data_IF_790338607499
#
_entry.id   IF_790338607499
#
_cell.length_a   1.000
_cell.length_b   1.000
_cell.length_c   1.000
_cell.angle_alpha   90.00
_cell.angle_beta   90.00
_cell.angle_gamma   90.00
#
_symmetry.space_group_name_H-M   'P 1'
#
loop_
_entity.id
_entity.type
_entity.pdbx_description
1 polymer ?
#
# COMPACT_ATOMS: atom_id res chain seq x y z
N UNK A 1 87.02 -79.70 37.30
CA UNK A 1 87.53 -78.42 37.35
C UNK A 1 86.90 -77.92 35.99
N UNK A 2 86.67 -76.83 36.61
CA UNK A 2 86.65 -75.73 35.58
C UNK A 2 85.17 -75.13 34.91
N UNK A 3 84.62 -74.48 35.20
CA UNK A 3 83.62 -73.72 34.56
C UNK A 3 83.68 -73.13 33.79
N UNK A 4 82.85 -72.35 32.41
CA UNK A 4 82.74 -71.62 31.68
C UNK A 4 81.39 -71.14 31.40
N UNK A 5 80.63 -69.99 32.26
CA UNK A 5 80.18 -69.18 31.97
C UNK A 5 79.62 -68.81 30.37
N UNK A 6 78.03 -69.17 29.60
CA UNK A 6 77.85 -68.55 28.82
C UNK A 6 76.73 -67.31 29.20
N UNK A 7 77.43 -66.42 28.49
CA UNK A 7 76.16 -65.16 28.99
C UNK A 7 75.02 -65.04 28.14
N UNK A 8 73.99 -65.34 28.03
CA UNK A 8 73.03 -64.79 27.24
C UNK A 8 72.62 -63.03 27.11
N UNK A 9 72.98 -62.66 26.19
CA UNK A 9 72.67 -61.36 25.95
C UNK A 9 71.00 -61.40 25.41
N UNK A 10 69.62 -60.68 26.28
CA UNK A 10 68.63 -60.90 25.97
C UNK A 10 68.70 -59.02 25.95
N UNK A 11 68.76 -58.59 24.24
CA UNK A 11 68.62 -57.22 24.18
C UNK A 11 67.76 -57.04 22.96
N UNK A 12 66.13 -57.95 23.01
CA UNK A 12 65.04 -57.58 21.75
C UNK A 12 64.36 -56.35 22.13
N UNK A 13 65.05 -55.25 21.53
CA UNK A 13 64.42 -54.25 21.83
C UNK A 13 63.21 -53.92 20.78
N UNK A 14 61.97 -54.02 21.89
CA UNK A 14 60.66 -53.68 21.59
C UNK A 14 60.54 -51.99 21.24
N UNK A 15 60.40 -51.87 20.04
CA UNK A 15 60.44 -50.81 19.71
C UNK A 15 59.10 -50.24 19.73
N UNK A 16 58.39 -48.73 20.30
CA UNK A 16 56.97 -48.77 20.45
C UNK A 16 56.76 -48.61 19.20
N UNK A 17 55.62 -48.85 19.30
CA UNK A 17 54.52 -49.14 17.74
C UNK A 17 54.08 -47.59 18.23
N UNK A 18 54.62 -46.48 17.17
CA UNK A 18 53.89 -45.33 17.36
C UNK A 18 52.54 -45.15 16.68
N UNK A 19 51.51 -45.28 17.05
CA UNK A 19 49.81 -45.22 16.62
C UNK A 19 50.20 -43.73 15.80
N UNK A 20 49.91 -43.93 14.76
CA UNK A 20 49.94 -43.02 13.67
C UNK A 20 48.32 -42.61 14.23
N UNK A 21 48.54 -40.83 14.93
CA UNK A 21 47.40 -40.03 15.15
C UNK A 21 47.00 -39.34 14.14
N UNK A 22 45.35 -40.51 13.61
CA UNK A 22 44.95 -40.25 12.98
C UNK A 22 44.46 -38.62 12.85
N UNK A 23 44.64 -37.98 11.97
CA UNK A 23 43.95 -36.08 12.22
C UNK A 23 42.52 -36.57 11.71
N UNK A 24 42.02 -36.13 12.26
CA UNK A 24 40.40 -35.89 11.91
C UNK A 24 40.23 -35.34 10.65
N UNK A 25 39.60 -35.56 9.65
CA UNK A 25 39.21 -34.39 8.66
C UNK A 25 39.03 -33.48 9.31
N UNK A 26 39.72 -32.03 9.36
CA UNK A 26 39.39 -30.76 9.27
C UNK A 26 38.51 -30.21 8.19
N UNK A 27 37.07 -30.67 8.53
CA UNK A 27 35.99 -29.72 8.15
C UNK A 27 36.14 -28.85 7.93
N UNK A 28 36.76 -28.61 6.33
CA UNK A 28 37.19 -27.48 6.35
C UNK A 28 35.72 -26.47 6.22
N UNK A 29 36.52 -25.03 6.91
CA UNK A 29 35.42 -24.02 6.35
C UNK A 29 34.40 -23.77 5.40
N UNK A 30 34.41 -24.29 4.48
CA UNK A 30 33.90 -24.69 3.49
C UNK A 30 32.67 -25.19 3.60
N UNK A 31 32.81 -26.64 4.43
CA UNK A 31 31.74 -27.81 4.56
C UNK A 31 30.78 -27.04 5.78
N UNK A 32 31.12 -26.11 5.75
CA UNK A 32 30.21 -25.15 7.30
C UNK A 32 29.56 -23.87 6.50
N UNK A 33 30.58 -22.98 6.11
CA UNK A 33 29.87 -22.09 5.30
C UNK A 33 29.04 -22.41 3.92
N UNK A 34 29.12 -23.16 3.15
CA UNK A 34 28.04 -23.22 2.26
C UNK A 34 26.73 -23.60 2.29
N UNK A 35 26.55 -24.28 3.43
CA UNK A 35 25.07 -24.80 4.20
C UNK A 35 24.72 -23.76 4.63
N UNK A 36 25.31 -23.02 5.46
CA UNK A 36 24.37 -21.52 6.19
C UNK A 36 24.52 -20.46 4.74
N UNK A 37 25.17 -20.13 3.69
CA UNK A 37 24.88 -19.16 2.49
C UNK A 37 23.65 -19.75 1.95
N UNK A 38 23.50 -21.15 1.98
CA UNK A 38 22.30 -21.73 1.28
C UNK A 38 21.11 -21.55 2.42
N UNK A 39 21.21 -21.72 3.42
CA UNK A 39 19.89 -21.14 3.96
C UNK A 39 19.28 -19.75 3.98
N UNK A 40 20.57 -19.33 3.80
CA UNK A 40 20.18 -17.69 4.38
C UNK A 40 19.96 -17.25 3.27
N UNK A 41 19.95 -17.69 1.83
CA UNK A 41 19.67 -17.59 0.31
C UNK A 41 17.77 -17.98 0.34
N UNK A 42 18.26 -19.13 0.70
CA UNK A 42 16.40 -19.91 0.80
C UNK A 42 15.49 -19.61 1.71
N UNK A 43 15.92 -19.40 2.76
CA UNK A 43 14.95 -18.76 3.59
C UNK A 43 13.89 -17.67 3.04
N UNK A 44 15.01 -16.48 2.95
CA UNK A 44 14.26 -15.44 2.37
C UNK A 44 13.55 -15.73 1.15
N UNK A 45 13.67 -16.56 0.60
CA UNK A 45 12.61 -16.93 -0.69
C UNK A 45 11.24 -17.53 -0.45
N UNK A 46 11.89 -18.72 0.43
CA UNK A 46 10.71 -19.21 0.92
C UNK A 46 9.57 -18.60 1.93
N UNK A 47 10.29 -17.64 2.48
CA UNK A 47 9.35 -16.60 3.64
C UNK A 47 8.50 -16.00 2.38
N UNK A 48 9.07 -15.55 1.64
CA UNK A 48 8.92 -14.59 0.25
C UNK A 48 7.37 -15.10 -0.18
N UNK A 49 7.58 -16.52 -0.83
CA UNK A 49 6.83 -17.39 -1.60
C UNK A 49 5.74 -17.69 -0.39
N UNK A 50 5.97 -17.40 0.90
CA UNK A 50 5.04 -17.86 1.75
C UNK A 50 4.03 -16.66 2.14
N UNK A 51 4.56 -15.41 2.46
CA UNK A 51 3.97 -13.88 1.93
C UNK A 51 2.76 -13.35 1.02
N UNK A 52 3.69 -14.30 -0.29
CA UNK A 52 2.94 -13.99 -1.12
C UNK A 52 1.43 -14.32 -1.30
N UNK A 53 1.91 -15.91 -1.13
CA UNK A 53 0.49 -16.86 -0.85
C UNK A 53 -0.59 -16.56 0.69
N UNK A 54 0.10 -15.95 1.80
CA UNK A 54 -0.81 -15.26 2.73
C UNK A 54 -1.57 -13.98 2.38
N UNK A 55 -0.88 -13.19 1.60
CA UNK A 55 -1.40 -11.75 1.39
C UNK A 55 -2.76 -12.47 -0.10
N UNK A 56 -2.69 -12.99 -0.53
CA UNK A 56 -3.46 -13.67 -1.80
C UNK A 56 -4.32 -14.27 -0.87
N UNK A 57 -4.24 -14.97 -0.13
CA UNK A 57 -5.94 -15.78 0.61
C UNK A 57 -6.16 -14.99 1.52
N UNK A 58 -5.68 -13.65 2.13
CA UNK A 58 -6.09 -12.96 3.32
C UNK A 58 -7.33 -11.69 2.48
N UNK A 59 -6.95 -11.05 1.36
CA UNK A 59 -7.20 -10.13 0.86
C UNK A 59 -8.77 -10.45 0.49
N UNK A 60 -9.28 -9.17 0.82
CA UNK A 60 -10.96 -9.11 0.94
C UNK A 60 -11.73 -9.44 -0.88
N UNK A 61 -11.89 -10.05 -1.44
CA UNK A 61 -12.49 -10.43 -2.82
C UNK A 61 -13.98 -9.69 -3.01
N UNK A 62 -13.92 -9.18 -4.18
CA UNK A 62 -15.83 -8.89 -4.89
C UNK A 62 -14.99 -9.13 -6.45
N UNK A 63 -16.37 -9.45 -6.62
CA UNK A 63 -17.03 -9.36 -8.13
C UNK A 63 -16.25 -8.70 -9.33
N UNK A 64 -15.76 -9.44 -10.65
CA UNK A 64 -15.03 -8.48 -11.28
C UNK A 64 -16.18 -7.16 -11.77
N UNK A 65 -15.87 -6.46 -12.24
CA UNK A 65 -16.70 -5.54 -12.64
C UNK A 65 -17.52 -6.06 -14.36
N UNK A 66 -19.01 -6.10 -14.03
CA UNK A 66 -19.61 -6.70 -15.07
C UNK A 66 -19.44 -5.46 -16.44
N UNK A 67 -19.50 -6.52 -17.62
CA UNK A 67 -19.56 -4.99 -18.64
C UNK A 67 -20.95 -5.07 -18.75
N UNK A 68 -21.25 -3.43 -18.93
CA UNK A 68 -22.43 -2.89 -19.75
C UNK A 68 -22.30 -2.16 -21.06
N UNK A 69 -23.67 -1.44 -21.76
CA UNK A 69 -23.96 -1.35 -22.39
C UNK A 69 -22.99 0.30 -22.62
N UNK A 70 -22.14 0.60 -23.19
CA UNK A 70 -21.23 1.81 -23.61
C UNK A 70 -19.90 1.94 -22.18
N UNK A 71 -19.43 0.88 -22.09
CA UNK A 71 -18.63 0.90 -21.29
C UNK A 71 -17.30 1.10 -22.01
N UNK A 72 -16.64 1.68 -21.61
CA UNK A 72 -15.27 2.32 -22.43
C UNK A 72 -14.37 1.11 -22.54
N UNK A 73 -13.74 0.96 -23.78
CA UNK A 73 -12.32 -0.06 -24.51
C UNK A 73 -11.72 0.11 -23.68
N UNK A 74 -10.90 -1.04 -23.49
CA UNK A 74 -9.49 -1.14 -23.30
C UNK A 74 -8.94 0.05 -23.42
N UNK A 75 -8.14 0.74 -23.21
CA UNK A 75 -7.14 1.95 -23.95
C UNK A 75 -5.29 0.84 -23.28
N UNK A 76 -4.53 2.36 -23.86
CA UNK A 76 -3.26 1.08 -23.21
C UNK A 76 -3.27 1.89 -21.93
N UNK A 77 -2.79 1.22 -21.27
CA UNK A 77 -1.64 1.67 -19.36
C UNK A 77 -3.05 0.90 -18.77
N UNK A 78 -3.04 0.56 -17.26
CA UNK A 78 -3.61 0.02 -16.65
C UNK A 78 -4.35 1.48 -15.49
N UNK A 79 -5.27 1.49 -15.37
CA UNK A 79 -6.28 2.19 -14.56
C UNK A 79 -6.91 1.65 -13.04
N UNK A 80 -6.42 2.04 -11.85
CA UNK A 80 -6.38 1.84 -10.87
C UNK A 80 -7.62 2.48 -10.36
N UNK A 81 -8.98 2.31 -9.88
CA UNK A 81 -9.77 2.77 -8.70
C UNK A 81 -9.32 2.46 -7.49
N UNK A 82 -8.92 3.30 -6.82
CA UNK A 82 -8.20 3.81 -5.39
C UNK A 82 -9.63 4.12 -4.31
N UNK A 83 -10.16 3.68 -3.40
CA UNK A 83 -11.34 4.28 -2.80
C UNK A 83 -10.86 4.00 -1.15
N UNK A 84 -11.07 5.12 -0.77
CA UNK A 84 -11.24 4.91 0.95
C UNK A 84 -12.33 4.94 1.56
N UNK A 85 -13.26 4.03 2.18
CA UNK A 85 -13.96 4.32 2.83
C UNK A 85 -14.32 4.03 3.84
N UNK A 86 -15.88 4.70 4.36
CA UNK A 86 -15.75 4.61 5.81
C UNK A 86 -16.28 3.37 6.55
N UNK A 87 -16.19 2.54 5.87
CA UNK A 87 -16.55 1.15 5.92
C UNK A 87 -16.06 0.62 7.67
N UNK A 88 -16.40 -0.02 8.66
CA UNK A 88 -16.31 -0.29 10.02
C UNK A 88 -15.98 -2.16 10.12
N UNK A 89 -16.30 -2.88 8.80
CA UNK A 89 -16.28 -4.12 8.72
C UNK A 89 -14.97 -4.68 9.08
N UNK A 90 -15.07 -5.60 10.19
CA UNK A 90 -14.35 -6.40 11.08
C UNK A 90 -14.05 -5.59 12.24
N UNK A 91 -13.99 -3.97 12.58
CA UNK A 91 -14.16 -3.01 13.66
C UNK A 91 -15.19 -3.85 14.66
N UNK A 92 -14.13 -4.05 15.88
CA UNK A 92 -14.99 -4.06 16.96
C UNK A 92 -15.55 -2.89 17.97
N UNK A 93 -16.22 -2.88 18.26
CA UNK A 93 -16.81 -1.67 18.70
C UNK A 93 -15.60 -0.72 20.50
N UNK A 94 -14.61 -1.35 20.33
CA UNK A 94 -13.65 -0.57 21.31
C UNK A 94 -12.98 0.05 20.15
N UNK A 95 -12.45 -1.09 19.58
CA UNK A 95 -11.66 -0.04 18.36
C UNK A 95 -12.46 0.92 17.57
N UNK A 96 -13.38 0.52 17.40
CA UNK A 96 -13.82 1.57 16.56
C UNK A 96 -14.56 3.43 17.37
N UNK A 97 -14.30 2.75 18.83
CA UNK A 97 -14.37 4.08 19.72
C UNK A 97 -12.82 4.85 19.79
N UNK A 98 -12.05 3.77 20.05
CA UNK A 98 -10.76 4.37 19.83
C UNK A 98 -10.36 5.53 18.48
N UNK A 99 -10.80 4.97 17.41
CA UNK A 99 -10.67 5.27 16.26
C UNK A 99 -11.62 6.78 15.93
N UNK A 100 -12.69 7.07 16.96
CA UNK A 100 -13.41 8.45 16.81
C UNK A 100 -14.08 8.06 15.53
N UNK A 101 -14.65 7.16 15.11
CA UNK A 101 -15.29 6.66 14.02
C UNK A 101 -16.86 6.96 13.70
N UNK A 102 -17.36 7.03 15.43
CA UNK A 102 -19.16 7.64 15.50
C UNK A 102 -19.57 6.42 14.96
N UNK A 103 -21.13 6.49 15.36
CA UNK A 103 -21.77 5.52 14.91
C UNK A 103 -23.23 5.95 13.62
N UNK A 104 -22.69 5.91 12.46
CA UNK A 104 -22.98 6.35 11.19
C UNK A 104 -23.39 5.22 10.87
N UNK A 105 -24.58 5.11 10.17
CA UNK A 105 -24.64 3.68 9.58
C UNK A 105 -25.09 4.24 8.14
N UNK A 106 -24.15 2.91 7.35
CA UNK A 106 -23.86 3.23 5.82
C UNK A 106 -22.74 3.45 5.64
N UNK A 107 -22.38 2.88 4.39
CA UNK A 107 -21.19 2.65 3.57
C UNK A 107 -21.16 3.81 2.77
N UNK A 108 -19.89 5.17 2.75
CA UNK A 108 -19.79 5.79 1.62
C UNK A 108 -18.25 6.03 1.64
N UNK A 109 -17.73 6.67 0.54
CA UNK A 109 -16.15 6.92 0.36
C UNK A 109 -16.29 8.45 0.37
N UNK A 110 -14.99 8.73 1.37
CA UNK A 110 -14.58 9.87 1.31
C UNK A 110 -13.27 10.38 0.55
N UNK A 111 -12.72 9.24 -0.15
CA UNK A 111 -11.22 9.38 -1.22
C UNK A 111 -11.92 8.52 -2.28
N UNK A 112 -11.51 9.02 -3.07
CA UNK A 112 -12.04 8.18 -4.95
C UNK A 112 -11.11 9.19 -5.24
N UNK A 113 -10.06 7.68 -5.47
CA UNK A 113 -8.83 8.18 -7.20
C UNK A 113 -9.05 7.38 -7.77
N UNK A 114 -7.94 7.78 -9.14
CA UNK A 114 -7.79 7.07 -10.06
C UNK A 114 -6.69 6.88 -10.45
N UNK A 115 -5.31 5.98 -10.38
CA UNK A 115 -4.02 5.58 -10.61
C UNK A 115 -4.22 5.34 -11.90
N UNK A 116 -3.08 6.12 -12.61
CA UNK A 116 -2.91 5.36 -14.30
C UNK A 116 -1.75 4.76 -13.91
N UNK A 117 -1.41 3.81 -14.59
CA UNK A 117 -0.34 2.92 -14.47
C UNK A 117 0.35 2.99 -16.15
N UNK A 118 1.02 3.76 -17.04
CA UNK A 118 1.18 3.70 -18.83
C UNK A 118 2.06 2.66 -18.60
N UNK A 119 1.56 1.72 -20.17
CA UNK A 119 2.94 0.73 -20.77
C UNK A 119 3.93 1.16 -21.11
N UNK A 120 4.23 2.33 -21.53
CA UNK A 120 5.42 2.88 -22.02
C UNK A 120 6.37 3.57 -20.52
N UNK A 121 7.07 4.49 -21.43
CA UNK A 121 7.88 5.34 -20.08
C UNK A 121 7.36 6.68 -19.80
N UNK A 122 6.26 6.91 -19.73
CA UNK A 122 5.91 8.14 -18.99
C UNK A 122 5.09 8.05 -17.44
N UNK A 123 5.52 8.97 -16.91
CA UNK A 123 5.62 8.76 -15.62
C UNK A 123 3.72 8.19 -15.18
N UNK A 124 3.47 7.85 -13.93
CA UNK A 124 2.30 7.51 -13.63
C UNK A 124 1.58 8.81 -13.14
N UNK A 125 0.25 8.72 -13.42
CA UNK A 125 -0.34 9.88 -12.98
C UNK A 125 -1.63 9.29 -11.82
N UNK A 126 -1.86 9.58 -10.26
CA UNK A 126 -2.61 9.84 -9.90
C UNK A 126 -3.81 10.71 -9.31
N UNK A 127 -5.03 10.76 -10.27
CA UNK A 127 -6.21 11.63 -9.56
C UNK A 127 -7.11 11.60 -8.31
N UNK A 128 -7.20 12.76 -7.82
CA UNK A 128 -8.11 12.69 -7.09
C UNK A 128 -9.54 13.11 -7.91
N UNK A 129 -10.21 12.40 -7.37
CA UNK A 129 -11.78 12.77 -7.98
C UNK A 129 -12.49 13.27 -6.29
N UNK A 130 -12.78 14.59 -6.35
CA UNK A 130 -13.64 14.83 -5.20
C UNK A 130 -15.03 14.39 -5.29
N UNK A 131 -14.97 14.34 -3.95
CA UNK A 131 -16.21 13.26 -3.62
C UNK A 131 -18.03 13.98 -3.78
N UNK A 132 -17.62 15.46 -3.97
CA UNK A 132 -18.73 15.80 -4.04
C UNK A 132 -18.86 16.55 -5.07
N UNK A 133 -18.30 15.77 -6.39
CA UNK A 133 -18.56 15.80 -8.14
C UNK A 133 -20.01 15.40 -8.33
N UNK A 134 -20.68 16.18 -8.78
CA UNK A 134 -21.95 16.26 -9.40
C UNK A 134 -21.56 15.28 -11.01
N UNK A 135 -22.14 14.28 -11.46
CA UNK A 135 -21.72 13.43 -12.19
C UNK A 135 -23.07 12.97 -12.34
N UNK A 136 -23.65 12.51 -13.67
CA UNK A 136 -24.48 11.37 -14.15
C UNK A 136 -24.12 10.17 -13.55
N UNK A 137 -24.81 9.32 -12.32
CA UNK A 137 -24.90 8.12 -11.79
C UNK A 137 -26.24 7.38 -12.14
N UNK A 138 -25.33 5.96 -12.68
CA UNK A 138 -26.64 4.88 -13.30
C UNK A 138 -27.82 4.58 -12.61
N UNK A 139 -29.07 5.15 -13.05
CA UNK A 139 -30.56 4.71 -11.97
C UNK A 139 -30.45 5.69 -11.27
N UNK A 140 -29.92 7.12 -11.13
CA UNK A 140 -30.07 8.22 -9.96
C UNK A 140 -29.92 9.71 -9.98
N UNK A 141 -29.83 9.76 -11.72
CA UNK A 141 -29.70 10.54 -12.62
C UNK A 141 -28.21 11.78 -11.95
N UNK A 142 -28.14 13.10 -11.80
CA UNK A 142 -27.26 13.85 -11.62
C UNK A 142 -26.90 14.04 -10.10
N UNK A 143 -26.10 13.21 -9.40
CA UNK A 143 -26.05 13.31 -7.95
C UNK A 143 -24.55 13.42 -7.40
N UNK A 144 -24.23 13.51 -6.29
CA UNK A 144 -22.69 13.54 -5.71
C UNK A 144 -22.27 11.83 -6.30
N UNK A 145 -20.83 12.12 -6.92
CA UNK A 145 -20.52 10.66 -7.01
C UNK A 145 -20.29 9.57 -5.92
N UNK A 146 -19.89 10.34 -4.53
CA UNK A 146 -19.51 9.17 -3.16
C UNK A 146 -21.41 8.53 -3.12
N UNK A 147 -22.38 8.83 -3.86
CA UNK A 147 -23.83 8.38 -3.76
C UNK A 147 -23.78 6.98 -4.28
N UNK A 148 -23.04 7.04 -5.63
CA UNK A 148 -22.61 5.95 -6.39
C UNK A 148 -22.44 4.88 -5.01
N UNK A 149 -21.59 5.03 -4.52
CA UNK A 149 -21.00 3.74 -3.78
C UNK A 149 -22.49 3.67 -2.42
N UNK A 150 -22.35 4.65 -2.02
CA UNK A 150 -24.03 4.46 -1.03
C UNK A 150 -24.81 3.84 -1.20
N UNK A 151 -24.70 3.49 -2.97
CA UNK A 151 -26.63 2.86 -3.17
C UNK A 151 -26.05 1.70 -4.22
N UNK A 152 -24.89 1.73 -4.63
CA UNK A 152 -24.68 0.09 -5.20
C UNK A 152 -23.45 -0.29 -5.39
N UNK A 153 -22.57 0.39 -4.34
CA UNK A 153 -21.23 0.04 -3.84
C UNK A 153 -20.00 0.27 -4.96
N UNK A 154 -18.84 -0.59 -4.97
CA UNK A 154 -18.08 -0.90 -5.82
C UNK A 154 -18.06 -0.65 -7.22
N UNK A 155 -19.02 -1.51 -7.43
CA UNK A 155 -19.72 -2.39 -8.74
C UNK A 155 -20.54 -0.70 -9.59
N UNK A 156 -21.10 0.36 -9.18
CA UNK A 156 -22.19 1.29 -9.51
C UNK A 156 -21.31 2.79 -9.38
N UNK A 157 -20.29 2.58 -8.49
CA UNK A 157 -18.96 3.29 -8.06
C UNK A 157 -17.90 3.66 -9.54
N UNK A 158 -17.61 2.35 -9.83
CA UNK A 158 -16.28 2.08 -11.13
C UNK A 158 -17.43 2.69 -12.15
N UNK A 159 -18.59 1.73 -12.43
CA UNK A 159 -19.41 2.25 -13.25
C UNK A 159 -20.11 3.85 -13.89
N UNK A 160 -19.82 4.29 -12.50
CA UNK A 160 -20.26 5.66 -12.48
C UNK A 160 -18.58 6.65 -13.20
N UNK A 161 -17.54 6.26 -12.27
CA UNK A 161 -16.09 6.77 -12.85
C UNK A 161 -15.72 6.71 -14.06
N UNK A 162 -16.03 5.78 -15.00
CA UNK A 162 -16.16 4.90 -16.28
C UNK A 162 -17.09 5.93 -17.03
N UNK A 163 -18.09 6.15 -16.53
CA UNK A 163 -18.91 7.01 -17.56
C UNK A 163 -18.33 8.36 -17.54
N UNK A 164 -17.75 8.50 -16.39
CA UNK A 164 -17.87 10.48 -16.12
C UNK A 164 -16.23 10.98 -16.36
N UNK A 165 -15.31 9.43 -16.64
CA UNK A 165 -14.28 10.05 -16.97
C UNK A 165 -13.44 9.20 -18.69
N UNK A 166 -14.23 8.63 -19.06
CA UNK A 166 -14.08 7.90 -20.31
C UNK A 166 -12.63 6.86 -20.12
N UNK A 167 -12.52 6.34 -19.01
CA UNK A 167 -11.52 5.48 -18.49
C UNK A 167 -12.20 4.23 -18.26
N UNK A 168 -11.47 3.18 -19.04
CA UNK A 168 -11.91 2.08 -18.38
C UNK A 168 -11.06 1.73 -17.23
N UNK A 169 -11.79 1.19 -15.92
CA UNK A 169 -11.30 0.71 -14.93
C UNK A 169 -11.05 -1.10 -14.42
N UNK A 170 -9.62 -1.34 -14.78
CA UNK A 170 -9.16 -2.90 -14.81
C UNK A 170 -9.00 -3.55 -13.54
N UNK A 171 -8.77 -2.26 -12.33
CA UNK A 171 -8.69 -2.79 -11.09
C UNK A 171 -9.18 -1.58 -10.21
N UNK A 172 -9.17 -2.95 -8.91
CA UNK A 172 -9.68 -2.00 -7.52
C UNK A 172 -9.12 -2.35 -6.43
N UNK A 173 -9.31 -1.18 -5.23
CA UNK A 173 -8.45 -1.29 -4.44
C UNK A 173 -9.36 -0.30 -3.63
N UNK A 174 -9.89 -0.90 -2.32
CA UNK A 174 -10.85 -0.35 -1.15
C UNK A 174 -10.00 -0.89 0.16
N UNK A 175 -10.15 0.44 1.12
CA UNK A 175 -9.65 0.70 2.29
C UNK A 175 -10.34 0.94 3.31
N UNK A 176 -11.42 0.25 4.21
CA UNK A 176 -11.61 0.48 5.23
C UNK A 176 -10.97 1.65 6.52
N UNK A 177 -11.97 2.31 7.27
CA UNK A 177 -11.33 3.28 8.42
C UNK A 177 -10.30 2.08 8.98
N UNK A 178 -10.54 1.07 9.68
CA UNK A 178 -10.12 -0.10 10.43
C UNK A 178 -8.77 -0.39 9.35
N UNK A 179 -8.78 -0.71 8.29
CA UNK A 179 -7.53 -1.44 7.95
C UNK A 179 -6.80 -0.14 7.20
N UNK A 180 -7.14 0.79 7.37
CA UNK A 180 -6.04 1.87 7.01
C UNK A 180 -5.34 2.37 9.11
N UNK A 181 -5.90 2.35 9.64
CA UNK A 181 -5.48 2.33 10.74
C UNK A 181 -4.63 1.34 11.26
N UNK A 182 -4.95 0.05 10.78
CA UNK A 182 -3.58 -1.16 11.06
C UNK A 182 -2.61 -1.14 9.68
N UNK A 183 -3.16 -0.84 8.32
CA UNK A 183 -1.46 -0.28 8.11
C UNK A 183 -0.37 0.61 8.37
N UNK A 184 -1.09 1.63 9.14
CA UNK A 184 -0.32 2.79 9.80
C UNK A 184 0.22 1.92 10.85
N UNK A 185 -0.23 1.51 11.62
CA UNK A 185 0.55 1.18 12.67
C UNK A 185 1.48 0.04 12.64
N UNK A 186 1.19 -1.30 11.14
CA UNK A 186 2.04 -1.84 10.99
C UNK A 186 3.10 -1.73 10.88
N UNK A 187 3.66 -0.05 9.79
CA UNK A 187 4.90 0.28 9.03
C UNK A 187 5.57 1.00 10.88
N UNK A 188 4.36 1.00 11.64
CA UNK A 188 5.32 1.90 12.81
C UNK A 188 4.98 3.57 13.28
N UNK A 189 3.58 4.10 12.57
CA UNK A 189 3.52 5.08 12.56
C UNK A 189 3.85 6.03 11.01
N UNK A 190 3.37 7.10 10.77
CA UNK A 190 3.96 8.05 9.61
C UNK A 190 4.16 9.32 10.26
N UNK A 191 5.26 9.58 10.22
CA UNK A 191 6.03 10.78 10.26
C UNK A 191 5.57 12.06 9.28
N UNK A 192 5.00 12.98 10.08
CA UNK A 192 4.19 14.19 9.48
C UNK A 192 4.73 15.38 9.93
N UNK A 193 4.97 16.46 9.00
CA UNK A 193 4.95 17.43 9.65
C UNK A 193 3.92 18.94 9.17
N UNK A 194 3.29 19.57 10.62
CA UNK A 194 2.34 20.38 10.42
C UNK A 194 2.60 21.36 10.58
N UNK A 195 2.14 22.30 9.71
CA UNK A 195 2.44 23.80 9.31
C UNK A 195 2.40 24.76 10.77
N UNK A 196 0.68 24.23 11.15
CA UNK A 196 0.50 24.61 12.47
C UNK A 196 -0.50 23.48 13.51
N UNK A 197 -1.28 24.54 14.46
CA UNK A 197 -2.22 22.93 15.13
C UNK A 197 -3.51 22.88 14.54
N UNK A 198 -4.05 22.10 14.52
CA UNK A 198 -5.23 21.13 13.46
C UNK A 198 -6.04 20.75 14.67
N UNK A 199 -6.99 21.39 14.68
CA UNK A 199 -8.42 20.72 15.54
C UNK A 199 -9.66 20.33 14.86
N UNK A 200 -9.63 19.55 15.49
CA UNK A 200 -11.46 18.85 14.95
C UNK A 200 -12.22 19.26 15.54
N UNK A 201 -13.14 20.13 15.12
CA UNK A 201 -14.40 20.47 15.92
C UNK A 201 -15.66 19.21 16.12
N UNK A 202 -15.49 18.30 14.93
CA UNK A 202 -16.39 17.35 15.01
C UNK A 202 -16.01 16.44 16.43
N UNK A 203 -15.24 15.79 16.28
CA UNK A 203 -14.31 14.93 16.60
C UNK A 203 -14.01 14.87 18.09
N UNK A 204 -13.34 16.71 18.72
CA UNK A 204 -12.53 17.19 19.58
C UNK A 204 -11.10 17.06 19.13
N UNK A 205 -10.56 16.05 18.21
CA UNK A 205 -9.05 15.63 18.28
C UNK A 205 -8.04 16.84 17.68
N UNK A 206 -7.17 16.91 18.24
CA UNK A 206 -6.39 17.92 18.11
C UNK A 206 -4.70 17.72 17.64
N UNK A 207 -4.33 17.50 16.60
CA UNK A 207 -2.92 17.56 15.74
C UNK A 207 -1.52 18.62 16.28
N UNK A 208 -0.67 18.81 16.93
CA UNK A 208 -0.58 19.84 17.23
C UNK A 208 0.76 20.09 16.01
N UNK A 209 0.76 21.97 16.02
CA UNK A 209 2.13 21.99 14.86
C UNK A 209 3.41 21.34 14.97
N UNK A 210 3.96 21.02 13.89
CA UNK A 210 5.60 20.78 14.15
C UNK A 210 6.03 18.76 13.27
N UNK A 211 6.31 18.27 13.53
CA UNK A 211 6.71 16.98 13.24
C UNK A 211 6.59 16.48 14.06
N UNK A 212 5.86 15.65 13.97
CA UNK A 212 5.53 14.00 14.85
C UNK A 212 5.22 12.61 14.12
N UNK A 213 5.26 11.80 14.73
CA UNK A 213 4.62 10.39 14.22
C UNK A 213 3.36 10.29 14.42
N UNK A 214 2.63 9.95 13.77
CA UNK A 214 1.17 10.21 13.30
C UNK A 214 1.01 8.34 13.72
N UNK A 215 0.08 8.00 14.81
CA UNK A 215 -0.31 6.38 14.55
C UNK A 215 -1.60 6.52 13.72
N UNK A 216 -2.86 5.51 14.13
CA UNK A 216 -3.63 4.91 13.17
C UNK A 216 -4.88 5.79 13.59
N UNK A 217 -4.98 5.95 15.24
CA UNK A 217 -6.38 7.30 15.27
C UNK A 217 -5.84 8.87 14.48
N UNK A 218 -4.55 9.17 15.16
CA UNK A 218 -4.20 10.23 15.08
C UNK A 218 -3.98 10.44 13.36
N UNK A 219 -3.51 9.26 12.53
CA UNK A 219 -3.89 9.34 11.24
C UNK A 219 -4.90 9.41 10.58
N UNK A 220 -5.85 8.82 11.17
CA UNK A 220 -7.10 9.10 10.53
C UNK A 220 -7.85 9.88 10.63
N UNK A 221 -7.43 11.05 12.10
CA UNK A 221 -8.33 12.23 12.31
C UNK A 221 -7.49 13.10 11.06
N UNK A 222 -6.00 13.17 11.09
CA UNK A 222 -5.18 14.01 9.84
C UNK A 222 -6.32 13.58 8.16
N UNK A 223 -6.36 12.56 8.04
CA UNK A 223 -6.76 12.26 6.67
C UNK A 223 -8.56 12.72 6.41
N UNK A 224 -9.17 12.94 7.87
CA UNK A 224 -10.91 13.25 7.40
C UNK A 224 -10.74 14.71 8.12
N UNK A 225 -9.65 15.57 8.80
CA UNK A 225 -10.04 16.69 8.88
C UNK A 225 -9.93 17.82 7.81
N UNK A 226 -11.55 18.45 8.29
CA UNK A 226 -11.82 19.52 7.02
C UNK A 226 -12.13 20.84 7.39
N UNK A 227 -12.27 20.99 8.78
CA UNK A 227 -12.42 22.27 9.77
C UNK A 227 -11.46 22.43 10.71
N UNK A 228 -10.41 23.24 10.25
CA UNK A 228 -9.52 23.79 11.10
C UNK A 228 -9.19 25.05 10.75
N UNK A 229 -8.09 25.42 10.93
CA UNK A 229 -7.73 27.24 10.87
C UNK A 229 -6.96 26.62 10.00
N UNK A 230 -6.09 25.48 9.81
CA UNK A 230 -4.85 25.40 9.04
C UNK A 230 -5.68 24.38 8.02
N UNK A 231 -6.81 24.39 7.50
CA UNK A 231 -7.20 23.90 5.93
C UNK A 231 -8.72 25.04 5.56
N UNK A 232 -8.78 26.22 5.20
CA UNK A 232 -9.40 27.17 4.96
C UNK A 232 -10.01 26.83 3.63
N UNK A 233 -9.81 26.12 2.74
CA UNK A 233 -10.26 25.49 1.57
C UNK A 233 -10.88 24.09 1.70
N UNK A 234 -11.32 23.73 2.99
CA UNK A 234 -11.78 22.63 3.70
C UNK A 234 -11.50 21.22 2.23
N UNK A 235 -12.71 20.74 1.90
CA UNK A 235 -12.49 19.64 1.07
C UNK A 235 -11.10 19.46 0.06
N UNK A 236 -10.46 20.48 -0.61
CA UNK A 236 -9.54 20.69 -1.21
C UNK A 236 -7.89 20.80 -0.64
N UNK A 237 -8.20 21.08 0.58
CA UNK A 237 -7.02 20.81 1.71
C UNK A 237 -7.01 19.31 2.02
N UNK A 238 -8.33 19.14 2.53
CA UNK A 238 -8.49 17.57 2.89
C UNK A 238 -7.74 16.59 1.81
N UNK A 239 -8.18 16.68 0.62
CA UNK A 239 -7.64 16.20 -0.73
C UNK A 239 -6.37 15.74 -0.45
N UNK A 240 -5.33 17.51 -0.53
CA UNK A 240 -4.45 17.70 -0.43
C UNK A 240 -3.60 16.50 0.53
N UNK A 241 -4.03 16.89 1.68
CA UNK A 241 -3.56 16.13 2.98
C UNK A 241 -3.68 14.55 2.72
N UNK A 242 -4.71 13.97 2.46
CA UNK A 242 -4.69 12.39 2.07
C UNK A 242 -3.65 12.10 1.12
N UNK A 243 -3.30 13.13 -0.04
CA UNK A 243 -2.07 12.64 -1.08
C UNK A 243 -1.31 12.71 -0.15
N UNK A 244 -0.58 13.69 0.37
CA UNK A 244 0.92 14.01 1.21
C UNK A 244 0.67 12.70 2.08
N UNK A 245 -0.12 12.39 3.03
CA UNK A 245 -0.01 11.35 3.99
C UNK A 245 -0.38 10.10 3.07
N UNK A 246 -0.89 9.59 2.13
CA UNK A 246 -0.31 8.65 1.09
C UNK A 246 1.06 7.96 1.14
N UNK A 247 1.52 9.40 0.58
CA UNK A 247 2.63 9.08 -0.18
C UNK A 247 3.93 9.10 0.91
N UNK A 248 3.55 9.61 1.79
CA UNK A 248 4.54 9.23 2.75
C UNK A 248 4.19 7.78 3.94
N UNK A 249 3.03 7.24 3.73
CA UNK A 249 2.75 5.63 3.84
C UNK A 249 3.35 4.69 3.18
N UNK A 250 3.39 5.33 1.61
CA UNK A 250 3.85 3.93 0.99
C UNK A 250 5.17 4.22 1.01
N UNK A 251 5.85 5.86 1.31
CA UNK A 251 7.24 5.61 1.56
C UNK A 251 7.67 4.88 2.80
N UNK A 252 6.79 5.11 3.91
CA UNK A 252 7.74 4.11 5.01
C UNK A 252 7.36 2.67 4.99
N UNK A 253 6.14 1.81 4.37
CA UNK A 253 5.81 0.51 3.72
C UNK A 253 6.76 0.21 2.91
N UNK A 254 6.99 1.09 1.91
CA UNK A 254 8.34 0.48 0.91
C UNK A 254 9.92 1.34 1.22
N UNK A 255 10.18 1.41 2.55
CA UNK A 255 11.20 1.50 3.19
C UNK A 255 11.87 0.10 3.51
N UNK A 256 13.22 0.47 3.35
CA UNK A 256 14.55 -0.58 3.87
C UNK A 256 14.65 -1.41 4.90
N UNK A 257 14.09 -0.31 6.21
CA UNK A 257 13.95 -0.83 7.06
C UNK A 257 12.72 -1.70 7.36
N UNK A 258 11.56 -1.41 7.00
CA UNK A 258 10.50 -2.23 6.80
C UNK A 258 10.27 -3.64 6.03
N UNK A 259 10.93 -3.39 4.80
CA UNK A 259 11.39 -4.42 3.74
C UNK A 259 12.03 -5.62 4.27
N UNK A 260 13.63 -5.55 5.32
CA UNK A 260 14.77 -6.42 5.48
C UNK A 260 13.73 -7.05 6.80
N UNK A 261 13.33 -6.29 7.70
CA UNK A 261 12.70 -6.76 8.66
C UNK A 261 11.49 -7.25 8.76
N UNK A 262 11.45 -9.12 9.32
CA UNK A 262 10.51 -9.62 8.69
C UNK A 262 9.27 -9.93 9.52
N UNK A 263 9.76 -9.46 10.49
CA UNK A 263 8.24 -8.86 11.37
C UNK A 263 7.55 -7.77 10.93
N UNK A 264 8.33 -6.61 10.67
CA UNK A 264 7.63 -5.59 9.82
C UNK A 264 6.66 -5.99 8.91
N UNK A 265 7.55 -6.65 7.90
CA UNK A 265 7.41 -7.18 6.17
C UNK A 265 5.68 -7.91 6.53
N UNK A 266 5.96 -8.74 7.97
CA UNK A 266 4.54 -9.63 7.79
C UNK A 266 3.43 -8.72 8.71
N UNK A 267 3.87 -7.93 9.13
CA UNK A 267 2.61 -7.13 10.01
C UNK A 267 2.30 -6.26 8.82
N UNK A 268 2.94 -5.91 7.95
CA UNK A 268 2.45 -5.07 7.00
C UNK A 268 1.53 -6.02 5.64
N UNK A 269 2.15 -6.96 5.61
CA UNK A 269 1.25 -8.12 4.63
C UNK A 269 0.01 -8.73 5.42
N UNK A 270 0.30 -8.72 6.68
CA UNK A 270 -1.19 -9.36 7.32
C UNK A 270 -2.47 -8.02 7.26
N UNK A 271 -1.62 -7.19 7.59
CA UNK A 271 -2.35 -5.56 8.17
C UNK A 271 -3.06 -5.66 7.04
N UNK A 272 -1.95 -5.06 5.86
CA UNK A 272 -2.47 -4.27 4.31
C UNK A 272 -3.54 -5.74 3.44
N UNK A 273 -3.52 -7.10 3.49
CA UNK A 273 -4.18 -7.89 3.52
C UNK A 273 -5.41 -7.70 3.71
N UNK A 274 -5.45 -7.91 5.06
CA UNK A 274 -7.01 -7.85 5.63
C UNK A 274 -8.40 -6.50 5.52
N UNK A 275 -6.90 -5.59 5.59
CA UNK A 275 -7.53 -4.16 5.15
C UNK A 275 -8.00 -3.91 3.74
N UNK A 276 -7.32 -4.47 2.73
CA UNK A 276 -7.80 -4.20 1.61
C UNK A 276 -8.99 -5.17 1.09
N UNK A 277 -9.69 -4.47 0.31
CA UNK A 277 -10.54 -5.33 -0.86
C UNK A 277 -10.48 -5.28 -2.44
N UNK A 278 -10.71 -6.18 -3.24
CA UNK A 278 -9.55 -5.97 -4.25
C UNK A 278 -10.97 -6.54 -5.58
N UNK A 279 -10.86 -6.77 -6.36
CA UNK A 279 -11.45 -7.74 -7.53
C UNK A 279 -10.82 -8.93 -7.24
N UNK A 280 -11.89 -10.07 -7.56
CA UNK A 280 -11.46 -11.57 -7.75
C UNK A 280 -10.60 -12.10 -9.00
N UNK A 281 -10.02 -11.04 -9.59
CA UNK A 281 -9.73 -10.83 -10.92
C UNK A 281 -7.78 -10.48 -10.34
N UNK A 282 -7.57 -9.86 -9.31
CA UNK A 282 -6.73 -8.93 -9.08
C UNK A 282 -5.67 -9.55 -8.33
N UNK A 283 -4.61 -9.94 -8.03
CA UNK A 283 -3.79 -10.63 -7.80
C UNK A 283 -2.68 -10.11 -6.88
N UNK A 284 -2.05 -10.25 -6.03
CA UNK A 284 -0.80 -9.78 -4.95
C UNK A 284 0.41 -8.96 -6.06
N UNK A 285 0.29 -9.62 -7.27
CA UNK A 285 0.91 -8.96 -8.47
C UNK A 285 0.81 -7.96 -8.83
N UNK A 286 -0.73 -7.41 -9.21
CA UNK A 286 -1.03 -6.27 -9.74
C UNK A 286 -0.99 -4.78 -8.54
N UNK A 287 -1.19 -5.78 -7.28
CA UNK A 287 -1.26 -4.89 -6.09
C UNK A 287 0.43 -4.14 -5.75
N UNK A 288 1.48 -5.72 -6.27
CA UNK A 288 2.36 -4.72 -5.93
C UNK A 288 3.24 -3.96 -7.21
N UNK A 289 2.39 -3.55 -8.97
CA UNK A 289 2.47 -3.04 -9.53
C UNK A 289 1.93 -1.65 -8.87
N UNK A 290 0.53 -1.69 -8.64
CA UNK A 290 0.20 -0.30 -7.99
C UNK A 290 1.31 0.49 -6.79
N UNK A 291 1.45 -0.68 -5.86
CA UNK A 291 2.45 -0.17 -5.20
C UNK A 291 3.59 0.78 -5.14
N UNK A 292 4.44 -0.07 -6.08
CA UNK A 292 5.61 0.60 -7.19
C UNK A 292 5.49 1.68 -7.47
N UNK A 293 4.10 2.12 -8.51
CA UNK A 293 3.79 3.25 -8.98
C UNK A 293 3.45 4.35 -8.02
N UNK A 294 3.03 3.88 -6.69
CA UNK A 294 2.73 4.82 -5.65
C UNK A 294 4.11 5.17 -5.17
N UNK A 295 5.20 4.75 -4.99
CA UNK A 295 6.08 4.99 -4.37
C UNK A 295 6.71 6.14 -5.30
N UNK A 296 6.84 6.18 -6.11
CA UNK A 296 7.38 7.86 -7.05
C UNK A 296 6.51 8.92 -6.36
N UNK A 297 5.66 9.06 -5.53
CA UNK A 297 4.53 10.13 -4.86
C UNK A 297 5.56 10.93 -4.16
N UNK A 298 6.66 10.66 -3.54
CA UNK A 298 7.35 11.57 -2.50
C UNK A 298 8.81 11.65 -3.42
N UNK A 299 8.87 11.09 -4.16
CA UNK A 299 10.38 11.18 -5.17
C UNK A 299 9.73 12.25 -6.45
N UNK A 300 8.90 12.54 -6.96
CA UNK A 300 9.01 12.80 -7.70
C UNK A 300 8.67 12.08 -9.27
N UNK A 301 8.29 11.07 -9.22
CA UNK A 301 8.20 10.00 -9.82
C UNK A 301 6.61 9.31 -10.44
N UNK A 302 5.80 10.27 -9.76
CA UNK A 302 4.36 9.89 -10.02
C UNK A 302 3.51 11.32 -10.04
N UNK A 303 2.94 11.55 -11.15
CA UNK A 303 2.55 12.86 -11.23
C UNK A 303 0.89 12.75 -10.19
N UNK A 304 0.81 13.87 -9.52
CA UNK A 304 -0.67 13.71 -8.42
C UNK A 304 -1.61 14.95 -8.96
N UNK A 305 -2.19 14.77 -9.01
CA UNK A 305 -3.50 15.92 -9.52
C UNK A 305 -4.63 15.85 -8.84
N UNK A 306 -5.90 16.97 -8.85
CA UNK A 306 -7.48 16.84 -8.68
C UNK A 306 -8.06 17.19 -10.12
N UNK A 307 -9.01 16.60 -10.53
CA UNK A 307 -9.82 16.99 -11.48
C UNK A 307 -10.32 18.30 -11.34
N UNK A 308 -9.56 18.78 -12.36
CA UNK A 308 -10.19 20.13 -12.34
C UNK A 308 -11.71 20.99 -12.24
N UNK A 309 -11.99 21.52 -11.41
CA UNK A 309 -13.02 21.80 -11.01
C UNK A 309 -13.26 23.82 -11.30
N UNK A 310 -14.80 24.05 -11.09
CA UNK A 310 -14.88 25.50 -11.63
C UNK A 310 -15.51 26.46 -10.12
N UNK A 311 -15.40 25.79 -9.24
CA UNK A 311 -16.32 26.22 -7.77
C UNK A 311 -15.37 25.78 -6.92
N UNK A 312 -15.52 26.69 -5.69
CA UNK A 312 -14.67 26.44 -4.38
C UNK A 312 -14.90 24.60 -3.58
N UNK A 313 -16.31 24.72 -4.07
CA UNK A 313 -16.94 23.43 -3.73
C UNK A 313 -16.84 22.07 -4.37
N UNK A 314 -15.52 22.27 -4.98
CA UNK A 314 -15.38 20.88 -5.87
C UNK A 314 -16.29 19.87 -6.16
N UNK A 315 -17.78 20.80 -6.87
CA UNK A 315 -18.60 19.84 -6.95
C UNK A 315 -19.27 20.17 -9.14
N UNK A 316 -18.48 21.04 -9.55
CA UNK A 316 -18.70 21.00 -10.81
C UNK A 316 -17.20 20.92 -11.72
N UNK A 317 -16.83 19.94 -12.57
CA UNK A 317 -16.15 20.10 -13.40
C UNK A 317 -15.76 20.96 -14.06
N UNK A 318 -14.79 21.86 -14.22
CA UNK A 318 -14.45 22.20 -15.57
C UNK A 318 -14.07 21.22 -16.54
N UNK A 319 -15.10 21.18 -17.99
CA UNK A 319 -15.53 19.87 -18.50
C UNK A 319 -14.02 20.15 -19.36
N UNK A 320 -13.86 21.32 -20.04
CA UNK A 320 -12.37 21.62 -21.02
C UNK A 320 -11.56 20.90 -20.61
N UNK A 321 -11.29 21.53 -19.17
CA UNK A 321 -9.83 20.72 -18.63
C UNK A 321 -9.54 19.31 -18.42
N UNK A 322 -10.84 18.71 -17.82
CA UNK A 322 -11.16 17.87 -17.41
C UNK A 322 -11.15 16.76 -18.82
N UNK A 323 -12.04 16.43 -19.38
CA UNK A 323 -11.51 15.89 -20.93
C UNK A 323 -10.09 15.76 -21.71
N UNK A 324 -9.02 17.19 -21.44
CA UNK A 324 -8.08 17.37 -21.28
C UNK A 324 -7.07 16.21 -20.69
N UNK A 325 -7.31 16.25 -19.23
CA UNK A 325 -6.83 15.60 -18.64
C UNK A 325 -6.83 14.25 -18.44
N UNK A 326 -7.98 13.43 -18.96
CA UNK A 326 -8.66 12.63 -19.32
C UNK A 326 -8.50 11.63 -20.65
N UNK A 327 -7.94 12.53 -21.76
CA UNK A 327 -7.52 11.90 -22.62
C UNK A 327 -6.28 11.75 -22.92
N UNK A 328 -5.15 12.56 -21.97
CA UNK A 328 -3.68 12.18 -21.95
C UNK A 328 -3.69 10.92 -21.22
N UNK A 329 -4.48 10.55 -20.30
CA UNK A 329 -4.37 9.47 -19.36
C UNK A 329 -4.79 8.30 -20.79
N UNK A 330 -5.76 8.68 -20.80
CA UNK A 330 -5.99 6.99 -21.90
C UNK A 330 -4.97 7.33 -23.48
N UNK A 331 -4.45 7.98 -23.66
CA UNK A 331 -3.25 7.59 -24.84
C UNK A 331 -1.91 7.44 -23.93
N UNK A 332 -1.54 7.70 -22.91
CA UNK A 332 -0.39 7.38 -22.25
C UNK A 332 0.63 8.55 -22.29
N UNK A 333 -0.21 9.50 -22.69
CA UNK A 333 0.49 10.68 -22.57
C UNK A 333 0.62 11.39 -21.45
N UNK A 334 1.77 12.33 -21.27
CA UNK A 334 2.13 13.24 -19.70
C UNK A 334 0.68 13.92 -19.85
N UNK A 335 0.85 14.05 -18.23
CA UNK A 335 -0.50 15.09 -18.41
C UNK A 335 0.06 16.69 -18.24
N UNK A 336 -0.86 17.69 -19.01
CA UNK A 336 -0.44 18.92 -19.07
C UNK A 336 0.38 19.65 -18.14
N UNK A 337 1.44 20.62 -18.30
CA UNK A 337 1.78 21.07 -16.27
C UNK A 337 0.26 21.56 -16.22
N UNK A 338 -0.49 22.74 -16.82
CA UNK A 338 -1.14 23.68 -16.93
C UNK A 338 -2.50 22.97 -16.05
N UNK A 339 -2.66 21.96 -15.88
CA UNK A 339 -3.55 20.52 -15.42
C UNK A 339 -2.75 19.82 -14.05
N UNK A 340 -1.69 20.16 -13.69
CA UNK A 340 -1.25 19.54 -12.61
C UNK A 340 -1.46 20.33 -11.16
N UNK A 341 -2.43 20.26 -10.30
CA UNK A 341 -2.59 21.25 -9.34
C UNK A 341 -2.11 20.19 -7.86
N UNK A 342 -1.06 21.01 -7.32
CA UNK A 342 -0.24 20.88 -5.84
C UNK A 342 -1.26 21.29 -5.08
#
# INVERSE_FOLDING_TARGET
MNTKRIRRDWNAQQRPVIGGSGRAPRRGWRGRVVPLLVVALVLPVVFAGWLWFHVDSSVHRIDAFEDYSGRPEAAAGTNWLVVGSDSREGLDPETAAGLHVGDASGQRTDTIMVAHLPDNSTVPTLISVPRDSRVPVPGQGRTKINEAFAVGGPHLLAQTVEQATGLRIDHYAEVGFGGFAGLVEAVGGVEMCLEGEMHDAKTGQTLQAGCQTLEGPDALTFVRMRYSDATPRSDLDRVANQRRFIGALVSEASSITTLINPFRAYALADEGAGALTMLDSDGPGDLLSLAWAMRGMSSGGLVTTTVPVTDATASKWDRQKASRLFAAMEADDPVPEDLIVN
#
